data_IF_230746891116
#
_entry.id   IF_230746891116
#
_cell.length_a   1.000
_cell.length_b   1.000
_cell.length_c   1.000
_cell.angle_alpha   90.00
_cell.angle_beta   90.00
_cell.angle_gamma   90.00
#
_symmetry.space_group_name_H-M   'P 1'
#
loop_
_entity.id
_entity.type
_entity.pdbx_description
1 polymer ?
#
# COMPACT_ATOMS: atom_id res chain seq x y z
N UNK A 1 4.86 7.78 29.61
CA UNK A 1 3.17 7.57 29.56
C UNK A 1 3.40 7.62 27.65
N UNK A 2 3.13 6.70 26.74
CA UNK A 2 2.97 6.53 25.48
C UNK A 2 2.00 7.29 25.02
N UNK A 3 1.81 8.15 24.53
CA UNK A 3 0.94 8.85 23.93
C UNK A 3 0.30 8.02 22.97
N UNK A 4 -1.03 7.37 23.11
CA UNK A 4 -1.60 7.08 22.15
C UNK A 4 -2.32 7.35 20.94
N UNK A 5 -1.34 7.80 19.96
CA UNK A 5 -1.46 8.20 18.68
C UNK A 5 -2.25 7.70 18.02
N UNK A 6 -3.75 8.65 17.51
CA UNK A 6 -4.57 8.41 16.63
C UNK A 6 -3.97 7.62 15.08
N UNK A 7 -4.32 6.53 14.88
CA UNK A 7 -3.57 5.49 13.62
C UNK A 7 -4.81 5.99 12.79
N UNK A 8 -5.43 7.29 13.19
CA UNK A 8 -6.26 7.87 11.94
C UNK A 8 -5.57 9.22 11.27
N UNK A 9 -5.02 8.87 9.88
CA UNK A 9 -4.53 10.21 9.42
C UNK A 9 -5.44 11.09 8.33
N UNK A 10 -6.79 10.55 8.49
CA UNK A 10 -7.50 11.41 7.59
C UNK A 10 -8.79 12.12 8.47
N UNK A 11 -9.48 12.99 7.92
CA UNK A 11 -10.91 13.80 8.77
C UNK A 11 -11.59 13.19 9.24
N UNK A 12 -12.13 13.03 10.25
CA UNK A 12 -13.32 12.48 10.78
C UNK A 12 -14.65 11.83 9.75
N UNK A 13 -14.77 13.10 9.06
CA UNK A 13 -16.01 12.95 8.36
C UNK A 13 -15.57 12.20 6.69
N UNK A 14 -14.07 11.93 6.67
CA UNK A 14 -13.96 11.13 5.56
C UNK A 14 -15.31 9.55 5.09
N UNK A 15 -15.78 9.34 4.30
CA UNK A 15 -16.25 8.48 3.92
C UNK A 15 -15.38 7.14 4.36
N UNK A 16 -15.65 6.08 5.11
CA UNK A 16 -15.21 4.81 5.44
C UNK A 16 -15.26 3.93 4.03
N UNK A 17 -14.57 2.68 3.97
CA UNK A 17 -13.74 2.05 2.93
C UNK A 17 -12.74 2.37 1.66
N UNK A 18 -13.02 2.77 0.58
CA UNK A 18 -11.90 3.01 -0.26
C UNK A 18 -11.04 4.28 0.25
N UNK A 19 -11.54 5.02 0.08
CA UNK A 19 -11.50 6.70 0.35
C UNK A 19 -10.74 7.24 1.61
N UNK A 20 -11.12 6.04 2.45
CA UNK A 20 -10.33 6.15 3.77
C UNK A 20 -8.89 5.38 3.64
N UNK A 21 -8.95 4.06 3.30
CA UNK A 21 -7.77 3.83 3.08
C UNK A 21 -6.42 4.31 2.33
N UNK A 22 -7.23 4.76 0.85
CA UNK A 22 -6.43 5.38 0.16
C UNK A 22 -5.93 6.77 0.71
N UNK A 23 -6.67 7.82 1.33
CA UNK A 23 -6.58 8.74 2.33
C UNK A 23 -5.16 8.82 3.35
N UNK A 24 -5.28 7.91 4.21
CA UNK A 24 -4.79 7.13 4.97
C UNK A 24 -2.87 6.80 4.30
N UNK A 25 -2.98 5.76 2.99
CA UNK A 25 -1.59 5.84 2.59
C UNK A 25 -0.93 6.79 1.83
N UNK A 26 -1.53 8.52 1.43
CA UNK A 26 -1.20 9.93 1.03
C UNK A 26 -0.81 10.61 1.95
N UNK A 27 -1.49 10.30 3.46
CA UNK A 27 -0.84 11.29 4.48
C UNK A 27 0.74 10.83 4.65
N UNK A 28 0.12 9.42 4.94
CA UNK A 28 2.17 8.86 5.45
C UNK A 28 3.07 9.08 4.53
N UNK A 29 2.50 8.80 3.28
CA UNK A 29 3.98 9.24 2.03
C UNK A 29 3.93 10.69 1.92
N UNK A 30 2.85 11.68 2.05
CA UNK A 30 3.41 13.22 2.43
C UNK A 30 4.37 13.28 3.63
N UNK A 31 4.06 12.19 4.36
CA UNK A 31 4.91 12.20 6.03
C UNK A 31 6.27 11.75 4.97
N UNK A 32 6.42 10.64 5.27
CA UNK A 32 7.60 10.36 4.49
C UNK A 32 8.65 11.09 3.23
N UNK A 33 7.80 11.65 2.32
CA UNK A 33 9.03 12.71 1.68
C UNK A 33 9.60 13.89 2.63
N UNK A 34 8.08 14.41 3.06
CA UNK A 34 8.95 15.32 4.36
C UNK A 34 9.83 14.76 5.56
N UNK A 35 9.83 14.18 5.93
CA UNK A 35 11.08 13.20 6.61
C UNK A 35 12.17 12.53 6.43
N UNK A 36 12.08 12.46 5.27
CA UNK A 36 12.86 11.23 4.95
C UNK A 36 13.34 9.77 5.51
N UNK A 37 12.13 9.95 5.80
CA UNK A 37 11.55 8.39 7.04
C UNK A 37 11.03 6.87 5.54
N UNK A 38 11.25 6.09 5.60
CA UNK A 38 10.46 4.83 4.79
C UNK A 38 8.95 4.81 5.27
N UNK A 39 8.12 5.03 4.74
CA UNK A 39 6.88 4.23 4.79
C UNK A 39 6.65 3.20 3.79
N UNK A 40 5.24 2.28 4.58
CA UNK A 40 4.71 1.22 4.27
C UNK A 40 3.34 1.05 3.94
N UNK A 41 2.71 1.15 2.62
CA UNK A 41 3.37 0.41 1.35
C UNK A 41 4.47 1.44 0.93
N UNK A 42 5.49 1.00 0.18
CA UNK A 42 5.89 1.82 -0.60
C UNK A 42 6.13 1.51 -2.30
N UNK A 43 6.45 2.47 -2.86
CA UNK A 43 6.91 2.19 -4.47
C UNK A 43 7.11 0.80 -4.65
N UNK A 44 8.12 -0.24 -4.11
CA UNK A 44 9.02 -1.37 -4.27
C UNK A 44 7.23 -2.37 -3.89
N UNK A 45 6.78 -1.91 -2.99
CA UNK A 45 5.31 -2.86 -2.74
C UNK A 45 4.62 -2.85 -4.02
N UNK A 46 4.85 -2.13 -4.58
CA UNK A 46 3.56 -1.28 -5.49
C UNK A 46 4.33 -2.70 -6.91
N UNK A 47 5.23 -2.54 -7.02
CA UNK A 47 5.99 -3.11 -8.04
C UNK A 47 5.69 -4.57 -7.72
N UNK A 48 5.99 -5.41 -6.53
CA UNK A 48 6.53 -6.68 -6.75
C UNK A 48 4.54 -7.19 -6.63
N UNK A 49 3.38 -6.35 -6.47
CA UNK A 49 2.44 -6.39 -6.84
C UNK A 49 1.88 -6.65 -8.48
N UNK A 50 2.67 -5.73 -8.59
CA UNK A 50 2.71 -5.89 -10.12
C UNK A 50 3.12 -7.27 -10.71
N UNK A 51 4.27 -7.58 -10.24
CA UNK A 51 5.01 -8.91 -11.01
C UNK A 51 3.71 -10.42 -10.56
N UNK A 52 3.40 -9.99 -8.84
CA UNK A 52 2.31 -11.07 -8.67
C UNK A 52 1.50 -11.02 -9.42
N UNK A 53 0.88 -10.27 -10.14
CA UNK A 53 -0.50 -9.93 -11.03
C UNK A 53 -0.27 -10.33 -12.45
N UNK A 54 1.45 -10.18 -13.03
CA UNK A 54 2.03 -10.97 -14.19
C UNK A 54 1.80 -12.36 -13.98
N UNK A 55 2.72 -12.77 -12.74
CA UNK A 55 2.53 -14.55 -12.86
C UNK A 55 1.38 -15.26 -12.49
N UNK A 56 0.41 -14.63 -12.17
CA UNK A 56 -1.10 -15.03 -11.92
C UNK A 56 -1.62 -14.93 -13.37
N UNK A 57 -1.48 -14.15 -13.93
CA UNK A 57 -1.57 -14.23 -15.30
C UNK A 57 -1.18 -15.40 -16.32
N UNK A 58 0.12 -15.31 -16.19
CA UNK A 58 0.60 -16.04 -16.84
C UNK A 58 0.82 -17.56 -16.52
N UNK A 59 0.49 -17.97 -15.11
CA UNK A 59 0.01 -19.09 -14.81
C UNK A 59 -1.18 -19.46 -15.58
N UNK A 60 -2.43 -18.58 -15.28
CA UNK A 60 -3.81 -19.44 -15.93
C UNK A 60 -3.29 -19.23 -17.52
N UNK A 61 -2.52 -18.61 -18.46
CA UNK A 61 -2.50 -18.84 -19.88
C UNK A 61 -1.56 -20.52 -19.61
N UNK A 62 -0.88 -20.57 -18.98
CA UNK A 62 -0.30 -22.08 -19.25
C UNK A 62 -0.63 -23.07 -18.84
N UNK A 63 -1.53 -23.26 -17.36
CA UNK A 63 -2.06 -23.51 -16.62
C UNK A 63 -1.16 -24.41 -15.57
N UNK A 64 0.32 -23.69 -15.39
CA UNK A 64 0.92 -24.60 -14.27
C UNK A 64 1.31 -23.34 -13.51
N UNK A 65 2.48 -23.97 -12.14
CA UNK A 65 3.32 -22.83 -11.24
C UNK A 65 3.69 -22.31 -12.10
N UNK A 66 4.26 -21.13 -11.92
CA UNK A 66 4.91 -19.78 -11.89
C UNK A 66 5.81 -19.00 -11.26
N UNK A 67 6.70 -18.71 -11.05
CA UNK A 67 7.51 -18.14 -10.33
C UNK A 67 6.97 -16.64 -10.21
N UNK A 68 7.46 -15.91 -9.06
CA UNK A 68 7.45 -14.82 -9.14
C UNK A 68 8.79 -14.32 -9.31
N UNK A 69 8.63 -13.35 -10.22
CA UNK A 69 10.33 -12.79 -10.81
C UNK A 69 10.58 -10.99 -9.35
#
# INVERSE_FOLDING_TARGET
MADTGSFVNVLESMPKGEAFNVGQMYYQFGQAIRSGQDCQPDFATAVNLHHLVDAIRQASDEGREVAIG
#
